data_IF_592175114745
#
_entry.id   IF_592175114745
#
_cell.length_a   1.000
_cell.length_b   1.000
_cell.length_c   1.000
_cell.angle_alpha   90.00
_cell.angle_beta   90.00
_cell.angle_gamma   90.00
#
_symmetry.space_group_name_H-M   'P 1'
#
loop_
_entity.id
_entity.type
_entity.pdbx_description
1 polymer ?
#
# COMPACT_ATOMS: atom_id res chain seq x y z
N UNK A 1 -3.66 9.11 -0.97
CA UNK A 1 -3.00 10.12 -1.75
C UNK A 1 -2.09 10.45 -1.18
N UNK A 2 -0.85 10.91 -1.99
CA UNK A 2 0.18 11.44 -1.91
C UNK A 2 0.46 12.99 -1.08
N UNK A 3 1.24 13.55 -0.08
CA UNK A 3 1.38 14.89 -0.41
C UNK A 3 3.23 14.85 -0.74
N UNK A 4 3.38 15.97 -1.40
CA UNK A 4 4.77 16.42 -1.64
C UNK A 4 4.98 17.85 -1.51
N UNK A 5 6.23 18.06 -0.68
CA UNK A 5 6.83 19.61 -0.11
C UNK A 5 7.55 19.86 -0.73
N UNK A 6 7.93 21.34 -1.44
CA UNK A 6 8.78 21.87 -2.23
C UNK A 6 9.27 20.80 -3.14
N UNK A 7 8.88 19.71 -3.39
CA UNK A 7 9.25 18.74 -4.64
C UNK A 7 7.77 18.45 -5.49
N UNK A 8 7.88 17.76 -6.89
CA UNK A 8 6.69 16.64 -7.12
C UNK A 8 7.12 15.68 -7.76
N UNK A 9 6.21 14.31 -6.96
CA UNK A 9 6.40 12.76 -7.52
C UNK A 9 7.56 12.33 -6.63
N UNK A 10 8.74 12.67 -6.21
CA UNK A 10 9.96 12.32 -5.46
C UNK A 10 10.74 11.15 -6.04
N UNK A 11 10.79 11.94 -7.22
CA UNK A 11 11.54 11.34 -8.33
C UNK A 11 10.83 10.12 -8.44
N UNK A 12 11.86 8.83 -8.52
CA UNK A 12 11.13 6.92 -8.69
C UNK A 12 9.67 7.00 -7.54
N UNK A 13 9.82 6.94 -6.45
CA UNK A 13 8.88 6.91 -5.06
C UNK A 13 8.63 5.12 -5.47
N UNK A 14 8.92 4.55 -5.59
CA UNK A 14 8.88 3.10 -5.56
C UNK A 14 8.38 2.32 -4.18
N UNK A 15 9.01 3.17 -3.30
CA UNK A 15 9.07 2.76 -1.45
C UNK A 15 7.84 3.15 -1.25
N UNK A 16 7.21 4.47 -1.99
CA UNK A 16 6.13 5.12 -1.41
C UNK A 16 4.80 4.71 -1.42
N UNK A 17 3.63 4.64 -1.02
CA UNK A 17 2.60 3.93 -0.94
C UNK A 17 1.54 4.97 -1.96
N UNK A 18 1.25 4.21 -3.30
CA UNK A 18 0.45 5.35 -4.00
C UNK A 18 -1.00 5.18 -4.03
N UNK A 19 -2.03 6.12 -3.57
CA UNK A 19 -3.66 5.88 -4.37
C UNK A 19 -4.54 6.78 -3.67
N UNK A 20 -5.56 6.55 -4.43
CA UNK A 20 -6.44 8.12 -3.75
C UNK A 20 -7.47 7.51 -2.95
N UNK A 21 -8.40 8.39 -2.59
CA UNK A 21 -9.62 8.48 -1.47
C UNK A 21 -10.94 9.22 -2.95
N UNK A 22 -12.21 8.60 -2.30
CA UNK A 22 -13.58 9.65 -3.01
C UNK A 22 -13.61 8.93 -4.54
N UNK A 23 -13.77 10.32 -5.39
CA UNK A 23 -13.83 9.41 -7.20
C UNK A 23 -12.42 9.35 -7.75
N UNK A 24 -11.26 9.79 -6.82
CA UNK A 24 -9.89 8.77 -7.12
C UNK A 24 -9.74 7.43 -6.75
N UNK A 25 -10.37 6.72 -6.80
CA UNK A 25 -10.22 5.28 -6.14
C UNK A 25 -10.23 4.95 -4.68
N UNK A 26 -9.88 3.93 -4.56
CA UNK A 26 -9.78 3.17 -3.29
C UNK A 26 -8.26 2.37 -3.18
N UNK A 27 -8.31 1.99 -1.98
CA UNK A 27 -6.50 1.26 -1.79
C UNK A 27 -5.70 1.66 -2.38
N UNK A 28 -4.36 0.96 -1.76
CA UNK A 28 -2.91 1.22 -2.55
C UNK A 28 -2.15 0.35 -3.13
N UNK A 29 -1.41 0.80 -4.12
CA UNK A 29 -0.14 -0.01 -4.87
C UNK A 29 1.16 0.56 -4.49
N UNK A 30 2.18 0.48 -5.40
CA UNK A 30 3.37 0.62 -4.81
C UNK A 30 4.00 0.54 -3.39
N UNK A 31 5.26 0.50 -3.18
CA UNK A 31 5.89 0.43 -1.45
C UNK A 31 5.47 -0.61 -0.99
N UNK A 32 5.83 -0.86 0.13
CA UNK A 32 5.34 -2.06 1.22
C UNK A 32 3.89 -2.57 1.31
N UNK A 33 3.30 -1.90 1.02
CA UNK A 33 1.77 -1.62 1.28
C UNK A 33 1.23 -2.58 0.33
N UNK A 34 1.62 -2.27 -0.87
CA UNK A 34 1.02 -3.15 -1.65
C UNK A 34 0.92 -4.55 -1.41
N UNK A 35 1.95 -5.03 -1.25
CA UNK A 35 2.02 -6.61 -0.52
C UNK A 35 0.54 -6.97 0.05
N UNK A 36 -0.16 -6.16 1.00
CA UNK A 36 -1.35 -6.38 1.78
C UNK A 36 -2.24 -5.96 0.58
N UNK A 37 -2.57 -5.70 -0.34
CA UNK A 37 -3.23 -5.73 -1.44
C UNK A 37 -3.51 -7.01 -2.50
N UNK A 38 -2.30 -7.55 -2.62
CA UNK A 38 -1.88 -8.40 -3.64
C UNK A 38 -1.86 -10.10 -2.57
N UNK A 39 -2.20 -9.56 -1.43
CA UNK A 39 -2.09 -11.14 -0.93
C UNK A 39 -3.21 -10.98 0.00
N UNK A 40 -3.38 -12.28 0.61
CA UNK A 40 -4.92 -12.57 1.61
C UNK A 40 -4.18 -12.99 3.00
N UNK A 41 -4.56 -12.69 4.00
CA UNK A 41 -4.34 -13.00 5.57
C UNK A 41 -4.97 -14.59 5.42
N UNK A 42 -4.02 -15.57 5.93
CA UNK A 42 -4.70 -16.84 6.21
C UNK A 42 -4.04 -17.01 7.69
N UNK A 43 -4.93 -16.91 8.64
CA UNK A 43 -4.88 -17.56 10.10
C UNK A 43 -4.99 -19.25 10.00
N UNK A 44 -3.55 -19.29 10.56
CA UNK A 44 -3.80 -21.24 11.01
C UNK A 44 -3.03 -21.48 12.60
N UNK A 45 -4.15 -22.06 13.21
CA UNK A 45 -3.71 -22.48 14.46
C UNK A 45 -3.69 -24.22 14.89
N UNK A 46 -2.60 -24.61 15.21
CA UNK A 46 -2.04 -26.04 15.29
C UNK A 46 -2.32 -26.31 16.76
N UNK A 47 -2.96 -27.05 17.02
CA UNK A 47 -2.81 -27.93 18.25
C UNK A 47 -2.49 -29.46 18.13
N UNK A 48 -0.94 -28.58 19.23
CA UNK A 48 -0.15 -30.09 18.88
C UNK A 48 0.35 -31.58 20.24
N UNK A 49 -0.94 -31.12 21.27
CA UNK A 49 -1.06 -31.70 22.93
C UNK A 49 -2.39 -31.92 22.85
#
# INVERSE_FOLDING_TARGET
GQVFINNYGAGGGVELPFGGVKSSGYGREKGFEAMYGFTTLKTVAVRHG
#
